data_IF_480037637082
#
_entry.id   IF_480037637082
#
_cell.length_a   1.000
_cell.length_b   1.000
_cell.length_c   1.000
_cell.angle_alpha   90.00
_cell.angle_beta   90.00
_cell.angle_gamma   90.00
#
_symmetry.space_group_name_H-M   'P 1'
#
loop_
_entity.id
_entity.type
_entity.pdbx_description
1 polymer ?
#
# COMPACT_ATOMS: atom_id res chain seq x y z
N UNK A 1 9.59 -15.92 -25.57
CA UNK A 1 8.96 -14.74 -24.60
C UNK A 1 9.78 -14.90 -23.61
N UNK A 2 10.95 -14.75 -22.39
CA UNK A 2 11.02 -15.30 -21.93
C UNK A 2 10.86 -14.53 -20.35
N UNK A 3 9.79 -15.55 -19.44
CA UNK A 3 9.27 -15.02 -18.05
C UNK A 3 10.24 -14.73 -17.48
N UNK A 4 10.81 -13.15 -17.48
CA UNK A 4 11.83 -12.94 -16.31
C UNK A 4 11.34 -12.84 -14.90
N UNK A 5 11.28 -14.41 -14.56
CA UNK A 5 11.21 -14.78 -12.73
C UNK A 5 11.61 -13.83 -11.78
N UNK A 6 10.73 -13.01 -11.00
CA UNK A 6 10.68 -12.02 -9.96
C UNK A 6 11.63 -12.95 -9.37
N UNK A 7 13.30 -12.50 -9.24
CA UNK A 7 13.90 -12.64 -8.08
C UNK A 7 13.35 -12.51 -6.57
N UNK A 8 12.70 -13.31 -6.06
CA UNK A 8 11.97 -12.50 -4.35
C UNK A 8 13.15 -13.32 -3.71
N UNK A 9 14.00 -12.47 -3.38
CA UNK A 9 15.05 -12.83 -2.50
C UNK A 9 15.52 -11.56 -1.49
N UNK A 10 15.89 -11.41 -0.05
CA UNK A 10 15.92 -10.20 0.94
C UNK A 10 16.99 -9.60 0.13
N UNK A 11 18.23 -10.28 -0.81
CA UNK A 11 18.86 -9.14 -0.80
C UNK A 11 18.32 -8.40 -2.19
N UNK A 12 17.12 -8.71 -3.19
CA UNK A 12 16.88 -7.70 -3.77
C UNK A 12 16.01 -6.46 -3.09
N UNK A 13 15.53 -7.18 -1.47
CA UNK A 13 14.67 -5.96 -0.96
C UNK A 13 15.88 -5.20 -0.80
N UNK A 14 16.56 -5.18 -0.27
CA UNK A 14 17.84 -4.12 0.48
C UNK A 14 18.31 -3.50 -0.95
N UNK A 15 18.45 -4.00 -1.98
CA UNK A 15 18.85 -3.34 -3.24
C UNK A 15 17.96 -2.15 -3.28
N UNK A 16 16.81 -2.85 -3.60
CA UNK A 16 15.48 -1.64 -4.17
C UNK A 16 15.32 -0.80 -2.99
N UNK A 17 15.88 -0.95 -1.77
CA UNK A 17 15.75 0.31 -0.65
C UNK A 17 16.34 1.45 -0.82
N UNK A 18 17.87 0.68 -0.79
CA UNK A 18 18.82 1.83 -1.19
C UNK A 18 19.76 1.73 -2.47
N UNK A 19 19.55 1.77 -3.17
CA UNK A 19 20.37 1.58 -4.45
C UNK A 19 18.67 1.79 -6.07
N UNK A 20 17.64 2.02 -5.79
CA UNK A 20 17.00 1.96 -6.61
C UNK A 20 16.73 3.33 -7.72
N UNK A 21 17.18 3.35 -9.20
CA UNK A 21 17.41 4.32 -10.25
C UNK A 21 15.93 3.69 -10.98
N UNK A 22 15.01 4.74 -11.09
CA UNK A 22 13.96 5.11 -11.76
C UNK A 22 14.37 4.70 -13.11
N UNK A 23 15.70 5.35 -13.64
CA UNK A 23 16.30 5.41 -15.24
C UNK A 23 16.59 3.66 -15.26
N UNK A 24 17.01 2.85 -14.77
CA UNK A 24 17.93 1.76 -15.15
C UNK A 24 16.52 0.71 -14.76
N UNK A 25 15.30 0.53 -13.78
CA UNK A 25 14.57 -0.28 -13.35
C UNK A 25 13.34 0.00 -13.48
N UNK A 26 12.55 -0.65 -15.11
CA UNK A 26 11.37 -0.91 -14.87
C UNK A 26 10.34 -1.16 -14.23
N UNK A 27 10.86 -2.46 -13.16
CA UNK A 27 9.78 -2.81 -12.84
C UNK A 27 10.11 -2.79 -11.00
N UNK A 28 8.52 -2.54 -11.00
CA UNK A 28 8.34 -2.24 -9.55
C UNK A 28 8.74 -3.04 -8.15
N UNK A 29 9.54 -1.99 -7.36
CA UNK A 29 10.13 -2.39 -6.01
C UNK A 29 9.69 -3.71 -5.07
N UNK A 30 10.42 -4.42 -5.16
CA UNK A 30 10.00 -5.83 -3.73
C UNK A 30 9.22 -5.27 -2.85
N UNK A 31 9.44 -4.16 -2.37
CA UNK A 31 8.96 -3.89 -0.95
C UNK A 31 6.94 -3.52 -1.66
N UNK A 32 6.89 -3.21 -2.31
CA UNK A 32 5.89 -2.86 -2.87
C UNK A 32 5.06 -4.18 -2.55
N UNK A 33 5.25 -5.20 -3.11
CA UNK A 33 4.43 -6.87 -2.95
C UNK A 33 4.76 -7.33 -1.59
N UNK A 34 5.84 -6.85 -1.10
CA UNK A 34 6.06 -7.46 0.77
C UNK A 34 5.30 -6.80 1.07
N UNK A 35 4.70 -5.58 1.35
CA UNK A 35 4.22 -4.28 2.11
C UNK A 35 2.91 -4.99 1.76
N UNK A 36 2.09 -5.47 0.09
CA UNK A 36 0.94 -5.49 -0.11
C UNK A 36 0.75 -7.12 0.81
N UNK A 37 1.45 -8.26 0.49
CA UNK A 37 1.26 -9.59 1.22
C UNK A 37 0.88 -8.88 2.97
N UNK A 38 1.89 -8.10 3.15
CA UNK A 38 1.70 -7.70 4.57
C UNK A 38 0.23 -7.60 4.97
N UNK A 39 -0.09 -6.37 4.33
CA UNK A 39 -1.30 -5.88 4.77
C UNK A 39 -2.87 -6.62 4.23
N UNK A 40 -2.64 -7.30 3.60
CA UNK A 40 -3.39 -8.63 3.08
C UNK A 40 -3.42 -9.59 4.31
N UNK A 41 -2.67 -10.00 4.67
CA UNK A 41 -3.06 -11.00 5.98
C UNK A 41 -3.08 -10.46 6.74
N UNK A 42 -2.98 -8.89 7.01
CA UNK A 42 -3.39 -8.20 8.37
C UNK A 42 -5.26 -8.43 8.66
N UNK A 43 -5.10 -7.70 7.42
CA UNK A 43 -6.70 -7.63 6.81
C UNK A 43 -7.27 -8.70 7.46
N UNK A 44 -6.70 -9.97 6.66
CA UNK A 44 -7.34 -11.65 6.80
C UNK A 44 -7.89 -12.13 8.06
N UNK A 45 -6.93 -11.50 8.62
CA UNK A 45 -6.65 -11.78 10.30
C UNK A 45 -7.63 -10.85 11.31
N UNK A 46 -8.05 -9.75 10.77
CA UNK A 46 -8.52 -8.97 11.28
C UNK A 46 -9.89 -9.23 11.15
N UNK A 47 -10.33 -9.13 10.00
CA UNK A 47 -11.77 -9.61 9.42
C UNK A 47 -12.26 -11.80 10.16
N UNK A 48 -11.18 -11.90 10.22
CA UNK A 48 -11.60 -13.27 11.60
C UNK A 48 -12.21 -13.06 12.35
N UNK A 49 -11.01 -12.24 13.06
CA UNK A 49 -11.25 -11.55 14.84
C UNK A 49 -12.71 -10.80 15.37
N UNK A 50 -13.10 -10.16 13.73
CA UNK A 50 -13.89 -9.40 14.06
C UNK A 50 -15.40 -10.47 13.84
N UNK A 51 -15.22 -10.96 13.79
CA UNK A 51 -16.36 -12.52 13.23
C UNK A 51 -16.61 -12.74 14.83
N UNK A 52 -16.12 -12.92 15.59
CA UNK A 52 -16.09 -13.42 17.14
C UNK A 52 -15.95 -12.45 18.01
N UNK A 53 -15.97 -11.23 17.36
CA UNK A 53 -15.59 -10.43 18.83
C UNK A 53 -16.12 -9.07 18.36
N UNK A 54 -17.19 -8.19 19.17
CA UNK A 54 -17.94 -6.84 18.60
C UNK A 54 -16.71 -6.27 19.46
N UNK A 55 -15.94 -5.22 19.14
CA UNK A 55 -14.96 -4.56 19.37
C UNK A 55 -15.81 -2.41 19.59
N UNK A 56 -15.49 -1.93 20.70
CA UNK A 56 -15.85 -0.71 20.37
C UNK A 56 -14.75 -0.07 19.43
N UNK A 57 -15.64 0.38 18.49
CA UNK A 57 -14.77 1.13 17.13
C UNK A 57 -14.77 2.61 17.86
N UNK A 58 -13.48 3.00 17.77
CA UNK A 58 -13.35 4.63 17.95
C UNK A 58 -14.08 4.96 16.89
N UNK A 59 -14.88 6.11 17.34
CA UNK A 59 -15.34 6.84 16.02
C UNK A 59 -14.54 7.93 15.55
N UNK A 60 -13.46 8.26 15.96
CA UNK A 60 -12.23 9.28 15.90
C UNK A 60 -11.59 8.75 14.47
N UNK A 61 -11.63 7.10 14.16
CA UNK A 61 -10.95 6.40 12.94
C UNK A 61 -11.80 6.09 11.89
N UNK A 62 -13.02 6.16 12.25
CA UNK A 62 -13.85 6.19 11.20
C UNK A 62 -14.01 7.44 9.87
N UNK A 63 -13.31 8.34 9.96
CA UNK A 63 -12.70 8.87 8.81
C UNK A 63 -12.62 8.13 7.55
N UNK A 64 -11.55 7.10 8.44
CA UNK A 64 -10.50 6.07 7.02
C UNK A 64 -11.72 5.14 6.19
N UNK A 65 -12.78 5.04 7.27
CA UNK A 65 -13.88 3.97 6.68
C UNK A 65 -14.37 4.63 4.88
N UNK A 66 -14.54 3.86 4.08
CA UNK A 66 -15.08 4.34 2.62
C UNK A 66 -16.32 3.61 2.68
N UNK A 67 -17.50 4.27 2.39
CA UNK A 67 -18.53 3.97 1.78
C UNK A 67 -18.54 2.84 0.78
N UNK A 68 -17.71 3.10 -0.43
CA UNK A 68 -17.69 1.54 -1.52
C UNK A 68 -16.31 1.14 -1.00
N UNK A 69 -15.91 -0.48 -1.03
CA UNK A 69 -14.79 -0.44 -1.17
C UNK A 69 -14.39 -1.07 -2.67
N UNK A 70 -13.05 0.26 -3.25
CA UNK A 70 -12.60 -0.24 -4.28
C UNK A 70 -12.22 -1.61 -5.12
N UNK A 71 -13.01 -2.08 -5.73
CA UNK A 71 -12.51 -2.81 -6.58
C UNK A 71 -11.48 -3.12 -7.22
N UNK A 72 -10.11 -3.38 -6.55
CA UNK A 72 -8.94 -3.00 -6.74
C UNK A 72 -8.05 -4.27 -5.71
N UNK A 73 -7.44 -4.88 -6.23
CA UNK A 73 -5.83 -5.67 -4.94
C UNK A 73 -5.19 -4.71 -4.18
N UNK A 74 -4.42 -4.85 -3.01
CA UNK A 74 -3.24 -4.37 -2.61
C UNK A 74 -2.45 -3.80 -3.39
N UNK A 75 -2.02 -5.12 -3.75
CA UNK A 75 -0.92 -4.99 -5.09
C UNK A 75 -1.27 -4.04 -5.89
N UNK A 76 -2.41 -3.97 -6.79
CA UNK A 76 -2.93 -3.33 -7.78
C UNK A 76 -2.72 -1.65 -7.25
N UNK A 77 -3.21 -1.56 -5.99
CA UNK A 77 -3.44 -0.04 -5.57
C UNK A 77 -1.95 0.31 -5.59
N UNK A 78 -1.08 -0.34 -4.49
CA UNK A 78 0.30 0.10 -4.63
C UNK A 78 0.69 0.04 -5.53
N UNK A 79 1.29 -0.78 -6.59
CA UNK A 79 1.58 -0.18 -7.84
C UNK A 79 0.83 0.94 -8.64
N UNK A 80 -0.59 1.09 -8.17
CA UNK A 80 -0.76 2.34 -8.75
C UNK A 80 0.04 3.57 -8.46
N UNK A 81 -0.23 3.61 -7.33
CA UNK A 81 0.59 4.85 -6.52
C UNK A 81 1.87 5.20 -6.57
N UNK A 82 3.02 3.81 -6.56
CA UNK A 82 4.20 3.91 -7.42
C UNK A 82 4.43 4.50 -9.02
N UNK A 83 3.39 4.02 -9.68
CA UNK A 83 3.57 4.69 -10.80
C UNK A 83 3.69 5.42 -11.32
N UNK A 84 2.22 6.05 -10.69
CA UNK A 84 2.32 7.81 -10.85
C UNK A 84 3.23 9.21 -9.93
N UNK A 85 3.10 8.02 -8.50
CA UNK A 85 3.80 9.45 -7.87
C UNK A 85 5.86 9.03 -8.25
N UNK A 86 6.03 7.96 -8.47
CA UNK A 86 7.55 7.65 -8.21
C UNK A 86 7.95 8.00 -7.07
N UNK A 87 7.52 7.91 -6.04
CA UNK A 87 7.67 7.50 -4.48
C UNK A 87 8.68 6.71 -4.30
N UNK A 88 9.57 6.51 -3.76
CA UNK A 88 11.53 6.67 -3.56
C UNK A 88 10.78 4.56 -2.67
N UNK A 89 11.30 3.76 -2.97
CA UNK A 89 11.27 2.19 -2.29
C UNK A 89 11.25 2.22 -0.20
N UNK A 90 12.05 3.65 0.13
CA UNK A 90 12.38 3.87 1.20
C UNK A 90 10.68 4.49 1.65
N UNK A 91 10.44 5.17 0.78
CA UNK A 91 8.93 5.85 1.30
C UNK A 91 8.38 4.53 1.89
N UNK A 92 7.99 3.89 1.05
CA UNK A 92 7.02 2.78 1.08
C UNK A 92 7.12 1.70 2.71
N UNK A 93 8.95 2.02 2.95
CA UNK A 93 9.27 1.57 4.74
C UNK A 93 8.85 2.21 5.69
N UNK A 94 8.83 3.88 5.20
CA UNK A 94 8.62 4.32 6.03
C UNK A 94 6.79 4.80 6.52
N UNK A 95 6.13 4.40 5.36
CA UNK A 95 4.82 4.47 5.57
C UNK A 95 4.10 2.68 6.53
N UNK A 96 5.05 1.94 6.16
CA UNK A 96 4.73 0.82 6.90
C UNK A 96 4.93 1.57 8.23
N UNK A 97 6.31 1.79 8.89
CA UNK A 97 6.08 2.27 10.37
C UNK A 97 5.17 3.23 10.45
N UNK A 98 4.53 3.94 9.49
CA UNK A 98 3.59 5.17 10.02
C UNK A 98 2.16 3.87 10.29
N UNK A 99 1.74 3.47 9.69
CA UNK A 99 0.74 2.43 9.56
C UNK A 99 0.87 1.62 10.71
N UNK A 100 1.94 0.98 11.11
CA UNK A 100 2.06 0.12 12.70
C UNK A 100 2.07 1.25 13.41
N UNK A 101 2.68 2.14 13.81
CA UNK A 101 2.49 3.19 15.07
C UNK A 101 1.00 3.84 14.84
N UNK A 102 0.34 3.97 13.80
CA UNK A 102 -1.33 4.88 13.99
C UNK A 102 -1.99 3.56 14.64
N UNK A 103 -1.66 1.90 13.86
CA UNK A 103 -2.27 0.92 14.71
C UNK A 103 -2.02 1.05 16.41
N UNK A 104 -0.50 1.07 16.70
CA UNK A 104 -0.65 0.94 18.24
C UNK A 104 -1.00 2.69 18.78
N UNK A 105 -1.00 3.20 18.39
CA UNK A 105 -1.69 5.11 18.79
C UNK A 105 -3.15 5.03 18.67
N UNK A 106 -3.73 4.00 18.10
CA UNK A 106 -5.38 3.66 18.07
C UNK A 106 -5.44 1.81 18.28
N UNK A 107 -5.27 1.95 19.27
CA UNK A 107 -5.94 0.21 19.70
C UNK A 107 -7.09 -0.34 19.66
N UNK A 108 -8.33 0.87 18.97
CA UNK A 108 -9.58 0.25 18.55
C UNK A 108 -9.77 0.35 17.22
N UNK A 109 -9.34 0.89 16.19
CA UNK A 109 -8.76 0.60 14.61
C UNK A 109 -8.04 -0.52 14.25
N UNK A 110 -8.85 -1.02 13.40
CA UNK A 110 -8.27 -2.70 12.50
C UNK A 110 -8.19 -2.25 11.33
N UNK A 111 -7.10 -2.36 10.50
CA UNK A 111 -6.68 -2.88 9.13
C UNK A 111 -7.60 -4.00 8.41
N UNK A 112 -8.97 -3.13 7.89
CA UNK A 112 -9.92 -3.87 6.76
C UNK A 112 -10.12 -3.37 5.57
N UNK A 113 -10.84 -4.09 4.93
CA UNK A 113 -11.43 -3.53 3.25
C UNK A 113 -12.07 -2.38 2.93
N UNK A 114 -12.70 -1.90 4.11
CA UNK A 114 -13.08 -0.50 4.20
C UNK A 114 -12.30 0.56 4.45
N UNK A 115 -11.09 0.41 5.23
CA UNK A 115 -10.36 1.55 5.32
C UNK A 115 -8.93 1.30 4.91
N UNK A 116 -8.53 0.44 4.64
CA UNK A 116 -7.13 -0.15 4.22
C UNK A 116 -6.46 1.15 3.11
N UNK A 117 -7.20 1.34 2.09
CA UNK A 117 -7.17 2.24 0.73
C UNK A 117 -6.80 3.87 0.81
N UNK A 118 -8.00 4.23 1.52
CA UNK A 118 -7.39 5.44 2.21
C UNK A 118 -6.06 5.66 3.18
N UNK A 119 -6.04 4.48 4.42
CA UNK A 119 -5.16 4.74 5.41
C UNK A 119 -3.68 4.49 4.38
N UNK A 120 -3.85 4.02 3.58
CA UNK A 120 -2.17 3.46 2.69
C UNK A 120 -1.98 5.00 1.97
N UNK A 121 -2.77 5.46 0.75
CA UNK A 121 -2.86 6.86 0.01
C UNK A 121 -2.43 7.67 1.11
N UNK A 122 -2.84 7.93 2.66
CA UNK A 122 -2.64 8.91 3.33
C UNK A 122 -1.12 8.71 3.95
N UNK A 123 -1.03 7.39 4.34
CA UNK A 123 0.42 7.15 5.11
C UNK A 123 1.63 7.27 3.90
N UNK A 124 1.57 6.73 2.88
CA UNK A 124 2.31 7.06 1.70
C UNK A 124 2.84 8.36 1.38
N UNK A 125 1.28 9.47 1.57
CA UNK A 125 1.66 10.54 1.11
C UNK A 125 2.38 11.38 1.96
N UNK A 126 2.34 11.52 3.46
CA UNK A 126 2.51 11.89 4.52
C UNK A 126 4.33 11.38 4.46
N UNK A 127 4.60 10.33 4.49
CA UNK A 127 5.71 9.86 4.15
C UNK A 127 6.62 9.85 3.25
N UNK A 128 6.35 10.48 1.95
CA UNK A 128 6.42 11.19 0.53
C UNK A 128 7.08 12.48 1.30
N UNK A 129 6.16 13.05 1.75
CA UNK A 129 6.65 14.36 2.25
C UNK A 129 7.59 14.61 3.10
N UNK A 130 8.05 13.39 4.15
CA UNK A 130 8.89 13.29 5.07
C UNK A 130 9.97 12.96 4.38
N UNK A 131 10.27 12.32 3.66
CA UNK A 131 11.78 11.39 3.11
C UNK A 131 11.95 12.26 1.84
N UNK A 132 11.15 12.67 1.29
CA UNK A 132 11.50 13.25 -0.14
C UNK A 132 11.44 14.51 -0.27
N UNK A 133 12.61 15.60 -0.79
CA UNK A 133 12.79 17.00 -0.82
C UNK A 133 11.85 17.46 -1.89
N UNK A 134 11.25 16.35 -3.14
CA UNK A 134 10.49 16.87 -4.17
C UNK A 134 9.54 16.23 -4.07
N UNK A 135 7.89 16.61 -3.83
CA UNK A 135 6.73 15.42 -4.16
C UNK A 135 6.01 16.49 -4.46
N UNK A 136 4.52 15.98 -5.03
CA UNK A 136 3.72 15.98 -5.48
C UNK A 136 2.62 16.68 -4.85
N UNK A 137 1.71 17.72 -4.90
CA UNK A 137 0.81 18.41 -4.06
C UNK A 137 -0.44 17.02 -3.50
N UNK A 138 -1.04 17.49 -2.47
CA UNK A 138 -1.95 16.31 -2.22
C UNK A 138 -3.30 16.02 -3.20
N UNK A 139 -3.50 17.15 -4.20
CA UNK A 139 -4.59 17.37 -5.43
C UNK A 139 -3.67 15.94 -6.18
N UNK A 140 -2.98 15.66 -6.63
CA UNK A 140 -1.86 15.19 -7.33
C UNK A 140 -2.44 13.77 -6.83
N UNK A 141 -1.71 13.29 -5.25
CA UNK A 141 -1.93 12.10 -4.20
C UNK A 141 -3.42 11.54 -4.68
N UNK A 142 -4.43 12.65 -4.62
CA UNK A 142 -5.86 12.66 -4.39
C UNK A 142 -6.32 11.58 -5.32
N UNK A 143 -6.36 12.38 -6.71
CA UNK A 143 -6.39 12.01 -7.85
C UNK A 143 -6.02 10.39 -8.17
N UNK A 144 -4.42 10.05 -7.74
CA UNK A 144 -3.65 8.90 -8.05
C UNK A 144 -4.61 8.04 -6.76
N UNK A 145 -5.22 7.80 -5.70
CA UNK A 145 -5.76 7.58 -4.64
C UNK A 145 -7.30 7.09 -4.89
N UNK A 146 -7.72 8.01 -5.94
CA UNK A 146 -9.06 8.07 -6.44
C UNK A 146 -9.99 8.83 -5.21
N UNK A 147 -9.41 9.41 -4.70
CA UNK A 147 -10.09 10.42 -3.38
C UNK A 147 -10.72 12.21 -4.38
N UNK A 148 -11.17 12.92 -3.48
CA UNK A 148 -11.59 13.83 -3.30
C UNK A 148 -10.19 15.18 -2.71
N UNK A 149 -10.07 16.25 -3.20
CA UNK A 149 -8.53 16.83 -2.47
C UNK A 149 -8.63 17.12 -1.32
N UNK A 150 -9.56 17.69 -1.10
CA UNK A 150 -10.11 18.11 0.27
C UNK A 150 -10.25 16.62 1.23
N UNK A 151 -11.22 15.71 0.35
CA UNK A 151 -10.86 14.63 1.58
C UNK A 151 -9.71 14.20 2.00
N UNK A 152 -8.45 14.32 0.91
CA UNK A 152 -7.33 13.93 1.51
C UNK A 152 -6.63 14.67 2.34
N UNK A 153 -7.06 16.02 2.45
CA UNK A 153 -6.40 16.92 3.31
C UNK A 153 -7.01 16.76 4.33
N UNK A 154 -8.23 16.30 4.50
CA UNK A 154 -8.73 16.35 6.19
C UNK A 154 -8.23 15.05 6.76
N UNK A 155 -8.31 13.49 5.62
CA UNK A 155 -7.53 12.65 6.09
C UNK A 155 -6.31 12.23 6.46
N UNK A 156 -5.09 13.83 5.63
CA UNK A 156 -3.98 14.19 6.44
C UNK A 156 -3.65 14.41 7.46
N UNK A 157 -4.88 15.79 7.79
CA UNK A 157 -4.99 15.93 9.46
C UNK A 157 -5.36 15.22 10.38
N UNK A 158 -6.11 14.33 10.24
CA UNK A 158 -6.82 13.28 11.12
C UNK A 158 -5.90 12.46 11.25
N UNK A 159 -5.27 11.92 10.72
CA UNK A 159 -3.89 11.51 10.39
C UNK A 159 -2.61 11.86 11.36
N UNK A 160 -2.43 13.07 11.28
CA UNK A 160 -1.63 13.80 11.93
C UNK A 160 -1.92 14.03 13.59
N UNK A 161 -2.84 14.26 13.65
CA UNK A 161 -3.13 14.46 15.18
C UNK A 161 -3.55 13.21 15.99
N UNK A 162 -4.27 12.00 15.11
CA UNK A 162 -4.42 10.73 16.03
C UNK A 162 -2.85 9.98 15.55
N UNK A 163 -2.33 10.28 15.13
CA UNK A 163 -0.46 10.12 15.36
C UNK A 163 -0.02 10.76 16.45
N UNK A 164 -0.87 11.68 17.00
CA UNK A 164 0.15 12.91 17.76
C UNK A 164 1.90 13.39 16.97
N UNK A 165 1.69 13.46 16.11
CA UNK A 165 2.92 14.30 15.11
C UNK A 165 4.00 13.38 15.27
N UNK A 166 3.64 11.92 15.58
CA UNK A 166 4.69 11.11 15.82
C UNK A 166 5.91 10.57 14.71
N UNK A 167 6.12 11.87 13.41
CA UNK A 167 6.65 11.15 12.02
C UNK A 167 7.95 10.95 11.97
N UNK A 168 8.87 11.25 13.55
CA UNK A 168 10.18 11.21 13.21
C UNK A 168 10.44 9.24 13.27
N UNK A 169 11.66 9.14 12.20
CA UNK A 169 11.97 7.76 11.79
C UNK A 169 13.63 8.06 12.02
N UNK A 170 14.16 7.23 12.93
CA UNK A 170 15.55 7.23 13.01
C UNK A 170 15.95 6.54 12.40
N UNK A 171 17.69 6.26 11.84
CA UNK A 171 17.93 5.18 11.01
C UNK A 171 17.73 3.56 11.97
N UNK A 172 17.92 3.48 12.71
CA UNK A 172 17.58 2.72 13.81
C UNK A 172 16.15 1.81 13.92
N UNK A 173 15.51 2.62 13.77
CA UNK A 173 14.03 2.20 13.43
C UNK A 173 13.91 1.84 12.13
N UNK A 174 14.21 2.78 11.13
CA UNK A 174 14.25 2.32 9.67
C UNK A 174 14.46 1.08 9.28
N UNK A 175 15.62 0.80 10.10
CA UNK A 175 16.97 -0.77 9.98
C UNK A 175 15.75 -1.55 10.23
N UNK A 176 15.60 -1.61 11.31
CA UNK A 176 14.64 -2.71 11.97
C UNK A 176 13.47 -3.35 10.96
N UNK A 177 12.76 -2.51 10.96
CA UNK A 177 11.50 -1.91 9.46
C UNK A 177 12.18 -2.81 8.58
N UNK A 178 13.40 -2.66 7.91
CA UNK A 178 13.98 -3.09 6.46
C UNK A 178 14.46 -4.48 7.03
N UNK A 179 15.06 -5.21 8.50
CA UNK A 179 14.97 -6.14 8.51
C UNK A 179 14.50 -7.10 8.57
N UNK A 180 12.32 -6.90 8.89
CA UNK A 180 11.37 -6.95 9.10
C UNK A 180 10.83 -7.65 7.97
N UNK A 181 10.83 -6.20 7.05
CA UNK A 181 10.48 -6.61 5.44
C UNK A 181 11.43 -8.10 5.07
N UNK A 182 12.67 -7.75 5.01
CA UNK A 182 13.69 -9.21 4.36
C UNK A 182 13.31 -10.35 4.80
N UNK A 183 12.71 -10.80 6.45
CA UNK A 183 12.64 -12.07 7.21
C UNK A 183 11.37 -12.52 6.55
N UNK A 184 10.29 -10.94 6.57
CA UNK A 184 9.14 -11.87 5.38
C UNK A 184 9.48 -12.41 4.34
N UNK A 185 10.43 -11.95 3.52
CA UNK A 185 10.92 -12.71 2.39
C UNK A 185 11.08 -14.38 2.61
N UNK A 186 11.83 -13.95 3.26
CA UNK A 186 12.60 -15.22 4.15
C UNK A 186 12.04 -16.65 4.38
N UNK A 187 11.17 -16.08 5.38
CA UNK A 187 10.19 -17.01 5.75
C UNK A 187 9.00 -17.43 5.77
N UNK A 188 8.94 -18.22 3.80
CA UNK A 188 7.81 -18.46 3.59
C UNK A 188 6.92 -17.22 2.72
N UNK A 189 7.42 -15.80 2.92
CA UNK A 189 6.88 -14.80 2.20
C UNK A 189 6.97 -14.44 1.06
N UNK A 190 7.89 -14.96 0.01
CA UNK A 190 7.98 -15.65 -1.42
C UNK A 190 6.45 -16.57 -1.57
N UNK A 191 6.08 -17.34 -0.99
CA UNK A 191 4.75 -17.82 -1.49
C UNK A 191 3.86 -16.32 -1.30
N UNK A 192 3.52 -16.27 -0.11
CA UNK A 192 2.69 -15.22 -0.32
C UNK A 192 2.77 -14.12 -1.34
N UNK A 193 3.81 -13.54 -1.34
CA UNK A 193 3.93 -12.63 -2.57
C UNK A 193 3.94 -12.99 -4.20
N UNK A 194 3.98 -13.70 -4.21
CA UNK A 194 3.85 -14.40 -5.50
C UNK A 194 2.33 -14.71 -5.80
N UNK A 195 1.69 -15.57 -4.66
CA UNK A 195 -0.07 -15.60 -4.89
C UNK A 195 -0.72 -14.32 -5.01
N UNK A 196 -0.08 -13.40 -3.94
CA UNK A 196 -0.59 -12.00 -4.30
C UNK A 196 -0.76 -11.53 -5.95
N UNK A 197 0.47 -11.72 -6.58
CA UNK A 197 1.03 -11.25 -7.87
C UNK A 197 -0.03 -11.90 -8.51
N UNK A 198 0.10 -12.92 -8.89
CA UNK A 198 -0.94 -13.65 -9.77
C UNK A 198 -2.19 -13.18 -9.59
N UNK A 199 -3.30 -13.11 -8.21
CA UNK A 199 -3.88 -12.21 -8.39
C UNK A 199 -4.29 -11.20 -8.75
N UNK A 200 -3.13 -10.63 -8.76
CA UNK A 200 -3.79 -9.10 -9.37
C UNK A 200 -3.28 -8.97 -10.74
N UNK A 201 -2.47 -10.47 -11.71
CA UNK A 201 -2.18 -10.26 -12.82
C UNK A 201 -3.76 -10.68 -13.14
N UNK A 202 -4.25 -11.79 -13.01
CA UNK A 202 -5.90 -12.77 -13.26
C UNK A 202 -6.32 -11.77 -13.00
N UNK A 203 -6.75 -10.62 -12.35
CA UNK A 203 -7.88 -9.75 -12.28
C UNK A 203 -7.47 -8.82 -13.33
N UNK A 204 -6.12 -8.36 -13.58
CA UNK A 204 -5.95 -7.36 -15.20
C UNK A 204 -6.55 -8.28 -15.73
N UNK A 205 -5.88 -9.22 -16.22
CA UNK A 205 -6.31 -10.02 -17.47
C UNK A 205 -7.75 -9.67 -17.60
N UNK A 206 -8.19 -10.55 -16.74
CA UNK A 206 -10.22 -10.70 -16.92
C UNK A 206 -10.74 -9.39 -17.27
N UNK A 207 -10.11 -8.00 -16.55
CA UNK A 207 -10.87 -6.52 -17.17
C UNK A 207 -10.52 -6.25 -18.59
N UNK A 208 -9.01 -6.64 -18.66
CA UNK A 208 -8.59 -6.69 -20.29
C UNK A 208 -9.39 -6.89 -21.55
N UNK A 209 -10.05 -8.69 -21.07
CA UNK A 209 -10.90 -9.09 -21.66
C UNK A 209 -12.28 -8.35 -21.97
N UNK A 210 -12.95 -8.12 -20.64
CA UNK A 210 -14.36 -7.48 -20.85
C UNK A 210 -13.76 -6.24 -21.44
N UNK A 211 -13.17 -5.39 -21.33
CA UNK A 211 -13.42 -4.14 -22.01
C UNK A 211 -12.89 -4.49 -23.00
N UNK A 212 -12.20 -5.58 -23.98
CA UNK A 212 -12.07 -5.51 -25.27
C UNK A 212 -13.99 -6.00 -25.85
N UNK A 213 -14.41 -6.98 -25.01
CA UNK A 213 -15.44 -7.51 -25.25
C UNK A 213 -16.63 -6.57 -25.45
N UNK A 214 -16.96 -5.88 -24.77
CA UNK A 214 -17.63 -4.56 -24.75
C UNK A 214 -17.22 -3.48 -25.51
N UNK A 215 -16.20 -3.30 -26.70
CA UNK A 215 -15.70 -2.55 -27.42
C UNK A 215 -15.88 -2.99 -28.59
N UNK A 216 -15.91 -4.56 -28.89
CA UNK A 216 -16.20 -5.19 -30.13
C UNK A 216 -17.74 -4.94 -29.99
N UNK A 217 -18.47 -5.57 -29.01
CA UNK A 217 -20.01 -5.32 -28.97
C UNK A 217 -20.64 -3.77 -29.46
N UNK A 218 -19.89 -2.91 -29.53
CA UNK A 218 -20.35 -1.16 -29.46
C UNK A 218 -20.11 -1.05 -31.10
N UNK A 219 -19.23 -1.99 -31.91
CA UNK A 219 -18.25 -1.55 -33.06
C UNK A 219 -19.39 -2.75 -33.89
N UNK A 220 -20.41 -3.74 -33.04
CA UNK A 220 -21.65 -4.47 -33.65
C UNK A 220 -22.63 -3.84 -33.96
N UNK A 221 -23.47 -3.08 -33.05
CA UNK A 221 -24.46 -2.32 -33.17
C UNK A 221 -24.33 -1.09 -33.87
#
# INVERSE_FOLDING_TARGET
MGSSSLVISPRKLRSDVYSYSYENDSNTPLVISVLASLIERTMTRNERIAKNCTWPLSNKTRVFDCHEIPDMTIQSYLERIFRYTRAGPSVYVVAYVYIDRFCQANPGFRINSRNVHRLLITTIMVASKYVEDMNYRNSYFARVGGLGTMELNNLELDFLFLMGFKLHVNVSVFESYCCHLEREVSIGGGYHIEKTLRCAEEIKSRRCGERRFNQIARIMM
#
